data_IF_020565296958
#
_entry.id   IF_020565296958
#
_cell.length_a   1.000
_cell.length_b   1.000
_cell.length_c   1.000
_cell.angle_alpha   90.00
_cell.angle_beta   90.00
_cell.angle_gamma   90.00
#
_symmetry.space_group_name_H-M   'P 1'
#
loop_
_entity.id
_entity.type
_entity.pdbx_description
1 polymer ?
#
# COMPACT_ATOMS: atom_id res chain seq x y z
N UNK A 1 -0.87 40.32 4.53
CA UNK A 1 -0.70 40.00 6.06
C UNK A 1 -2.24 39.14 6.35
N UNK A 2 -3.18 40.26 6.39
CA UNK A 2 -4.67 40.03 6.70
C UNK A 2 -4.97 39.02 5.84
N UNK A 3 -5.33 38.19 4.78
CA UNK A 3 -5.74 37.34 4.55
C UNK A 3 -5.51 36.08 4.50
N UNK A 4 -4.59 35.89 5.26
CA UNK A 4 -3.56 34.63 5.74
C UNK A 4 -4.59 34.25 7.44
N UNK A 5 -4.47 35.29 7.95
CA UNK A 5 -5.37 35.56 9.45
C UNK A 5 -6.75 35.28 9.12
N UNK A 6 -7.41 35.79 8.23
CA UNK A 6 -8.52 35.47 7.93
C UNK A 6 -9.18 34.10 7.56
N UNK A 7 -8.64 33.24 6.92
CA UNK A 7 -8.53 31.83 6.41
C UNK A 7 -7.93 31.06 7.91
N UNK A 8 -7.52 31.87 8.76
CA UNK A 8 -6.85 30.79 10.07
C UNK A 8 -7.99 30.77 10.79
N UNK A 9 -8.61 31.93 11.07
CA UNK A 9 -10.17 32.50 11.85
C UNK A 9 -11.26 31.68 11.45
N UNK A 10 -11.15 32.16 10.10
CA UNK A 10 -12.39 30.92 9.46
C UNK A 10 -12.42 29.77 9.86
N UNK A 11 -10.97 28.73 9.66
CA UNK A 11 -10.83 27.43 9.79
C UNK A 11 -11.35 26.98 11.26
N UNK A 12 -10.86 28.15 12.54
CA UNK A 12 -10.81 27.55 13.92
C UNK A 12 -12.34 27.95 14.01
N UNK A 13 -13.05 28.78 13.33
CA UNK A 13 -14.37 29.42 13.29
C UNK A 13 -15.16 27.78 12.98
N UNK A 14 -14.93 27.36 11.90
CA UNK A 14 -15.05 26.22 11.26
C UNK A 14 -15.29 24.76 12.44
N UNK A 15 -14.38 24.84 12.86
CA UNK A 15 -14.02 23.68 13.68
C UNK A 15 -14.93 23.55 15.37
N UNK A 16 -14.81 25.05 15.30
CA UNK A 16 -15.65 25.31 16.25
C UNK A 16 -17.27 24.98 16.08
N UNK A 17 -17.72 25.48 15.25
CA UNK A 17 -19.06 25.42 14.86
C UNK A 17 -19.30 23.93 14.66
N UNK A 18 -18.50 23.01 13.97
CA UNK A 18 -18.40 21.57 13.97
C UNK A 18 -18.74 20.99 15.10
N UNK A 19 -17.71 21.34 16.24
CA UNK A 19 -17.74 20.44 17.63
C UNK A 19 -19.27 21.05 18.37
N UNK A 20 -19.73 22.02 18.23
CA UNK A 20 -20.70 22.96 18.95
C UNK A 20 -22.01 22.15 18.53
N UNK A 21 -22.22 21.91 17.00
CA UNK A 21 -23.30 21.28 16.45
C UNK A 21 -23.30 19.94 16.61
N UNK A 22 -22.33 19.01 16.87
CA UNK A 22 -22.31 17.84 16.56
C UNK A 22 -23.12 17.20 17.87
N UNK A 23 -24.12 16.57 17.46
CA UNK A 23 -25.30 16.02 18.30
C UNK A 23 -24.65 14.64 19.21
N UNK A 24 -23.80 14.85 19.77
CA UNK A 24 -23.21 13.79 20.67
C UNK A 24 -23.76 13.20 21.79
N UNK A 25 -25.32 13.13 21.87
CA UNK A 25 -26.32 12.63 22.69
C UNK A 25 -27.07 11.87 21.62
N UNK A 26 -26.78 12.20 20.50
CA UNK A 26 -27.32 10.81 19.43
C UNK A 26 -26.42 9.55 19.78
N UNK A 27 -26.84 8.51 20.06
CA UNK A 27 -26.27 6.57 20.33
C UNK A 27 -25.48 6.30 19.00
N UNK A 28 -26.35 6.72 17.74
CA UNK A 28 -25.34 6.36 16.59
C UNK A 28 -24.09 7.02 16.32
N UNK A 29 -24.22 8.42 16.77
CA UNK A 29 -23.37 9.10 16.26
C UNK A 29 -21.96 8.92 17.47
N UNK A 30 -22.43 8.99 18.67
CA UNK A 30 -21.66 7.92 19.97
C UNK A 30 -20.55 7.13 19.41
N UNK A 31 -21.61 6.31 18.85
CA UNK A 31 -20.92 5.09 18.86
C UNK A 31 -20.35 5.16 17.41
N UNK A 32 -20.56 5.94 16.19
CA UNK A 32 -19.48 5.75 15.41
C UNK A 32 -18.23 6.76 15.57
N UNK A 33 -18.32 8.02 16.52
CA UNK A 33 -16.60 8.12 17.39
C UNK A 33 -16.30 6.93 17.36
N UNK A 34 -16.57 6.52 18.76
CA UNK A 34 -15.84 5.45 19.55
C UNK A 34 -15.40 4.54 18.43
N UNK A 35 -16.19 4.07 17.36
CA UNK A 35 -15.83 2.86 17.03
C UNK A 35 -14.37 3.37 15.58
N UNK A 36 -14.60 4.72 15.22
CA UNK A 36 -13.67 5.76 14.20
C UNK A 36 -12.24 5.52 15.36
N UNK A 37 -12.57 5.99 16.81
CA UNK A 37 -11.29 6.32 17.28
C UNK A 37 -10.41 4.57 17.54
N UNK A 38 -11.51 3.67 18.18
CA UNK A 38 -10.85 2.54 17.86
C UNK A 38 -10.34 1.51 17.08
N UNK A 39 -10.51 2.05 15.70
CA UNK A 39 -9.99 1.54 14.59
C UNK A 39 -8.77 2.07 14.08
N UNK A 40 -8.90 3.26 14.60
CA UNK A 40 -7.38 4.18 14.41
C UNK A 40 -6.31 3.77 15.25
N UNK A 41 -6.61 4.13 16.60
CA UNK A 41 -5.90 2.72 17.42
C UNK A 41 -5.40 1.38 17.19
N UNK A 42 -6.06 0.84 16.70
CA UNK A 42 -5.64 -0.80 16.00
C UNK A 42 -5.10 -0.25 15.03
N UNK A 43 -5.28 0.69 14.34
CA UNK A 43 -4.63 0.79 12.75
C UNK A 43 -3.06 1.31 13.37
N UNK A 44 -3.11 2.11 14.12
CA UNK A 44 -1.52 2.90 14.73
C UNK A 44 -0.88 1.29 15.48
N UNK A 45 -1.57 0.62 16.30
CA UNK A 45 -0.66 -0.12 16.61
C UNK A 45 -0.26 -1.45 15.82
N UNK A 46 -1.27 -2.08 15.36
CA UNK A 46 -0.90 -3.09 14.51
C UNK A 46 -0.21 -3.10 13.09
N UNK A 47 -0.54 -2.19 12.28
CA UNK A 47 0.20 -1.61 11.23
C UNK A 47 0.77 -0.40 10.77
N UNK A 48 1.09 0.58 11.61
CA UNK A 48 2.08 1.37 11.07
C UNK A 48 3.08 1.51 11.60
N UNK A 49 3.43 0.58 12.75
CA UNK A 49 5.01 0.26 12.71
C UNK A 49 5.78 -1.09 11.90
N UNK A 50 4.82 -1.92 11.16
CA UNK A 50 5.41 -3.08 10.50
C UNK A 50 5.44 -2.74 9.13
N UNK A 51 4.31 -1.36 8.34
CA UNK A 51 4.34 -1.24 7.42
C UNK A 51 5.47 0.19 7.16
N UNK A 52 5.28 1.40 8.21
CA UNK A 52 6.18 2.64 7.44
C UNK A 52 7.36 2.65 7.82
N UNK A 53 7.22 1.72 9.12
CA UNK A 53 9.48 1.65 9.35
C UNK A 53 9.60 0.85 8.32
N UNK A 54 9.63 -0.44 7.91
CA UNK A 54 10.51 -0.93 6.54
C UNK A 54 10.59 -0.03 5.26
N UNK A 55 9.28 0.35 5.22
CA UNK A 55 8.72 1.11 3.90
C UNK A 55 9.70 2.32 3.76
N UNK A 56 10.08 2.93 5.15
CA UNK A 56 11.11 3.94 4.63
C UNK A 56 12.28 3.64 4.20
N UNK A 57 13.09 2.85 5.11
CA UNK A 57 13.86 2.29 4.45
C UNK A 57 14.24 1.46 2.82
N UNK A 58 12.55 1.48 2.42
CA UNK A 58 13.05 0.76 0.98
C UNK A 58 12.90 1.74 0.25
N UNK A 59 12.50 3.03 0.99
CA UNK A 59 12.41 4.48 -0.11
C UNK A 59 13.84 4.84 -0.08
N UNK A 60 14.47 5.22 1.20
CA UNK A 60 16.13 5.57 1.55
C UNK A 60 16.78 4.50 0.48
N UNK A 61 16.53 3.17 0.59
CA UNK A 61 17.03 1.88 -0.42
C UNK A 61 17.39 2.52 -1.57
N UNK A 62 16.23 2.61 -2.71
CA UNK A 62 15.61 3.15 -3.62
C UNK A 62 16.81 4.68 -4.29
N UNK A 63 16.47 5.38 -3.38
CA UNK A 63 17.47 6.53 -3.55
C UNK A 63 18.84 5.96 -4.06
N UNK A 64 19.28 5.25 -3.11
CA UNK A 64 20.98 4.73 -2.75
C UNK A 64 20.82 3.63 -3.35
N UNK A 65 20.59 2.97 -3.81
CA UNK A 65 21.22 1.51 -4.32
C UNK A 65 20.75 1.62 -6.10
N UNK A 66 18.80 2.15 -6.48
CA UNK A 66 19.38 1.99 -7.71
C UNK A 66 20.14 3.72 -8.36
N UNK A 67 20.59 2.73 -9.70
CA UNK A 67 21.19 3.79 -10.45
C UNK A 67 20.53 5.06 -11.14
N UNK A 68 21.03 6.10 -10.95
CA UNK A 68 20.11 7.14 -11.55
C UNK A 68 19.88 7.18 -12.92
N UNK A 69 21.03 6.53 -13.76
CA UNK A 69 21.11 5.93 -14.66
C UNK A 69 19.87 5.04 -15.69
N UNK A 70 19.45 4.33 -14.74
CA UNK A 70 18.70 3.18 -14.99
C UNK A 70 17.31 3.96 -14.62
N UNK A 71 16.90 4.69 -13.64
CA UNK A 71 15.52 5.83 -13.42
C UNK A 71 15.41 6.51 -15.18
N UNK A 72 16.92 7.15 -15.34
CA UNK A 72 16.16 8.16 -16.11
C UNK A 72 16.58 7.32 -17.57
N UNK A 73 16.71 6.27 -17.64
CA UNK A 73 16.48 5.13 -18.64
C UNK A 73 15.02 5.15 -19.29
N UNK A 74 14.87 4.66 -18.11
CA UNK A 74 13.03 3.94 -18.12
C UNK A 74 11.97 5.00 -17.77
N UNK A 75 12.40 5.46 -16.69
CA UNK A 75 10.95 6.85 -16.19
C UNK A 75 11.37 8.03 -16.48
N UNK A 76 12.41 8.56 -17.25
CA UNK A 76 13.00 9.63 -17.76
C UNK A 76 12.29 10.50 -18.78
N UNK A 77 12.40 11.57 -19.03
CA UNK A 77 11.88 12.43 -19.79
C UNK A 77 11.96 12.19 -21.03
N UNK A 78 13.19 11.77 -21.60
CA UNK A 78 13.31 11.60 -23.03
C UNK A 78 13.43 9.78 -23.18
N UNK A 79 12.37 8.92 -22.27
CA UNK A 79 12.26 7.79 -22.76
C UNK A 79 10.91 7.66 -23.17
N UNK A 80 10.86 6.03 -23.95
CA UNK A 80 9.59 6.01 -24.82
C UNK A 80 8.68 5.81 -23.79
N UNK A 81 7.93 6.75 -24.05
CA UNK A 81 6.11 7.20 -22.96
C UNK A 81 5.21 6.04 -22.75
N UNK A 82 5.10 5.51 -23.54
CA UNK A 82 4.10 4.45 -23.40
C UNK A 82 4.82 2.70 -22.47
N UNK A 83 6.12 2.78 -22.80
CA UNK A 83 7.29 2.16 -22.18
C UNK A 83 7.24 3.01 -20.56
N UNK A 84 7.27 4.05 -20.41
CA UNK A 84 7.67 4.56 -19.31
C UNK A 84 6.31 4.55 -18.27
N UNK A 85 5.03 4.65 -18.75
CA UNK A 85 3.91 4.42 -18.25
C UNK A 85 3.65 2.94 -17.95
N UNK A 86 3.44 2.38 -18.58
CA UNK A 86 3.70 0.67 -18.18
C UNK A 86 4.57 0.34 -17.39
N UNK A 87 5.94 0.63 -17.47
CA UNK A 87 6.77 0.10 -16.35
C UNK A 87 6.53 0.87 -14.93
N UNK A 88 6.12 1.86 -14.91
CA UNK A 88 5.60 2.82 -13.41
C UNK A 88 4.22 2.11 -13.39
N UNK A 89 3.13 2.16 -13.98
CA UNK A 89 2.00 0.91 -13.66
C UNK A 89 2.38 0.19 -12.64
N UNK A 90 3.11 -1.01 -13.46
CA UNK A 90 3.08 -2.60 -13.48
C UNK A 90 4.23 -2.52 -11.63
N UNK A 91 5.27 -1.54 -12.11
CA UNK A 91 6.27 -1.60 -11.03
C UNK A 91 4.99 -1.49 -9.31
N UNK A 92 4.10 -0.23 -9.86
CA UNK A 92 3.24 -0.17 -8.50
C UNK A 92 2.91 -1.48 -7.69
N UNK A 93 2.57 -2.37 -8.88
CA UNK A 93 2.10 -3.37 -8.31
C UNK A 93 2.90 -4.17 -7.68
N UNK A 94 3.96 -4.77 -7.59
CA UNK A 94 5.04 -5.47 -7.67
C UNK A 94 5.97 -5.05 -6.35
N UNK A 95 6.27 -3.36 -6.09
CA UNK A 95 6.61 -3.26 -4.70
C UNK A 95 5.31 -3.19 -3.67
N UNK A 96 4.28 -3.55 -3.95
CA UNK A 96 2.87 -3.86 -2.69
C UNK A 96 2.92 -2.38 -1.85
N UNK A 97 3.07 -1.27 -2.35
CA UNK A 97 3.34 -0.23 -1.37
C UNK A 97 1.98 -0.23 -1.10
N UNK A 98 2.50 0.66 0.32
CA UNK A 98 0.91 1.41 1.05
C UNK A 98 1.09 2.74 0.77
N UNK A 99 -0.02 3.83 1.08
CA UNK A 99 0.35 4.85 0.64
C UNK A 99 0.70 6.11 0.91
N UNK A 100 1.65 5.43 2.75
CA UNK A 100 2.39 6.13 3.43
C UNK A 100 3.51 6.12 2.44
N UNK A 101 4.18 4.88 2.40
CA UNK A 101 5.40 4.31 1.73
C UNK A 101 5.47 4.95 0.60
N UNK A 102 4.57 5.04 -0.69
CA UNK A 102 4.70 5.40 -2.50
C UNK A 102 5.20 6.55 -2.09
N UNK A 103 4.86 7.99 -1.54
CA UNK A 103 4.67 9.26 -1.41
C UNK A 103 6.44 9.57 -1.51
N UNK A 104 7.02 8.94 -0.31
CA UNK A 104 8.43 9.15 -0.27
C UNK A 104 8.93 8.15 -1.33
N UNK A 105 8.84 7.25 -2.06
CA UNK A 105 9.21 6.80 -2.98
C UNK A 105 9.32 7.30 -4.48
N UNK A 106 7.84 8.03 -4.44
CA UNK A 106 7.97 9.29 -5.97
C UNK A 106 8.64 10.57 -5.17
N UNK A 107 9.08 10.75 -4.48
CA UNK A 107 9.94 11.80 -4.30
C UNK A 107 11.34 11.96 -4.58
N UNK A 108 11.74 10.41 -4.40
CA UNK A 108 13.02 9.98 -4.46
C UNK A 108 12.91 9.61 -6.00
N UNK A 109 12.08 8.82 -6.60
CA UNK A 109 12.38 8.97 -8.29
C UNK A 109 11.87 10.20 -9.07
N UNK A 110 11.73 11.03 -8.21
CA UNK A 110 11.37 12.88 -9.34
C UNK A 110 13.05 12.96 -8.96
N UNK A 111 13.53 12.77 -7.75
CA UNK A 111 14.24 13.70 -7.43
C UNK A 111 15.57 13.10 -8.74
N UNK A 112 15.74 11.64 -8.93
CA UNK A 112 16.69 10.78 -9.32
C UNK A 112 16.52 11.20 -11.45
N UNK A 113 15.16 11.90 -11.49
CA UNK A 113 15.13 12.50 -13.00
C UNK A 113 14.07 11.98 -13.54
N UNK A 114 13.21 10.66 -12.93
CA UNK A 114 12.00 10.45 -13.57
C UNK A 114 10.82 11.65 -14.31
N UNK A 115 10.43 11.12 -14.97
CA UNK A 115 9.05 12.36 -15.99
C UNK A 115 7.85 12.71 -14.82
N UNK A 116 7.50 13.48 -14.40
CA UNK A 116 6.25 13.65 -13.60
C UNK A 116 5.14 12.98 -13.66
N UNK A 117 5.10 12.63 -15.12
CA UNK A 117 4.06 11.79 -15.44
C UNK A 117 4.18 9.99 -15.25
N UNK A 118 5.03 9.88 -15.71
CA UNK A 118 5.67 8.45 -15.34
C UNK A 118 5.44 8.34 -13.80
N UNK A 119 6.27 9.10 -12.60
CA UNK A 119 6.25 9.37 -11.32
C UNK A 119 4.54 9.68 -10.60
N UNK A 120 4.04 10.52 -11.32
CA UNK A 120 2.84 10.65 -11.07
C UNK A 120 1.68 9.03 -10.85
N UNK A 121 2.06 8.46 -12.13
CA UNK A 121 1.08 7.14 -12.68
C UNK A 121 1.72 5.97 -11.33
N UNK A 122 2.69 5.79 -11.63
CA UNK A 122 3.71 4.95 -10.22
C UNK A 122 3.12 5.33 -8.98
N UNK A 123 2.89 7.02 -8.59
CA UNK A 123 2.28 7.10 -7.17
C UNK A 123 0.96 6.87 -6.68
N UNK A 124 -0.05 6.58 -8.06
CA UNK A 124 -1.41 6.24 -8.20
C UNK A 124 -1.31 4.98 -8.15
N UNK A 125 -0.54 4.08 -8.89
CA UNK A 125 -0.95 2.54 -9.30
C UNK A 125 -0.05 1.95 -8.13
N UNK A 126 0.58 1.94 -7.01
CA UNK A 126 1.16 1.83 -5.87
C UNK A 126 0.41 1.24 -4.76
N UNK A 127 -0.44 2.10 -4.41
CA UNK A 127 -1.89 1.67 -3.26
C UNK A 127 -2.87 1.31 -3.94
N UNK A 128 -3.02 1.62 -5.58
CA UNK A 128 -4.52 1.19 -5.98
C UNK A 128 -3.82 -0.34 -6.60
N UNK A 129 -3.04 -0.69 -7.04
CA UNK A 129 -2.82 -2.21 -7.43
C UNK A 129 -2.25 -3.01 -7.15
N UNK A 130 -2.49 -3.06 -5.42
CA UNK A 130 -0.95 -3.86 -4.86
C UNK A 130 -1.93 -5.34 -4.95
N UNK A 131 -0.75 -6.25 -4.92
CA UNK A 131 -1.03 -7.63 -5.45
C UNK A 131 -2.41 -8.34 -3.80
N UNK A 132 -2.03 -8.16 -2.94
CA UNK A 132 -2.71 -8.31 -1.60
C UNK A 132 -3.98 -7.70 -1.60
N UNK A 133 -4.44 -6.41 -2.17
CA UNK A 133 -5.66 -5.84 -2.46
C UNK A 133 -6.50 -6.32 -3.40
N UNK A 134 -5.75 -6.63 -4.16
CA UNK A 134 -6.67 -7.05 -5.92
C UNK A 134 -7.28 -8.57 -4.96
N UNK A 135 -6.14 -9.52 -4.70
CA UNK A 135 -6.47 -10.67 -4.22
C UNK A 135 -7.37 -10.55 -3.24
N UNK A 136 -7.50 -10.09 -2.13
CA UNK A 136 -8.53 -9.67 -1.25
C UNK A 136 -9.91 -9.11 -1.71
N UNK A 137 -10.19 -8.21 -2.50
CA UNK A 137 -11.14 -7.35 -3.12
C UNK A 137 -11.35 -8.87 -3.98
N UNK A 138 -10.92 -9.55 -4.91
CA UNK A 138 -11.46 -10.60 -5.68
C UNK A 138 -12.31 -11.82 -4.90
N UNK A 139 -11.43 -12.20 -3.45
CA UNK A 139 -11.91 -12.91 -2.87
C UNK A 139 -13.31 -12.70 -1.88
N UNK A 140 -13.25 -11.42 -1.35
CA UNK A 140 -14.32 -10.43 -0.51
C UNK A 140 -15.48 -10.29 -1.28
N UNK A 141 -15.34 -9.46 -2.72
CA UNK A 141 -16.13 -9.06 -3.80
C UNK A 141 -16.96 -9.75 -4.80
N UNK A 142 -16.10 -10.74 -4.79
CA UNK A 142 -15.89 -11.84 -6.68
C UNK A 142 -14.93 -11.03 -7.18
N UNK A 143 -14.65 -11.92 -7.96
CA UNK A 143 -13.25 -12.42 -8.83
C UNK A 143 -13.51 -11.06 -9.80
N UNK A 144 -15.01 -10.55 -10.09
CA UNK A 144 -15.01 -9.42 -11.82
C UNK A 144 -14.84 -8.13 -10.94
N UNK A 145 -15.09 -7.83 -9.86
CA UNK A 145 -14.86 -7.10 -8.89
C UNK A 145 -13.35 -6.62 -8.84
N UNK A 146 -12.67 -7.68 -8.22
CA UNK A 146 -11.50 -7.90 -8.36
C UNK A 146 -10.61 -7.28 -9.50
N UNK A 147 -10.95 -8.09 -11.34
CA UNK A 147 -10.39 -7.86 -12.22
C UNK A 147 -10.62 -6.35 -12.55
N UNK A 148 -12.11 -6.12 -12.47
CA UNK A 148 -12.09 -4.40 -12.85
C UNK A 148 -11.57 -3.46 -12.03
N UNK A 149 -11.21 -3.99 -10.46
CA UNK A 149 -10.30 -2.93 -9.79
C UNK A 149 -9.02 -3.27 -10.36
N UNK A 150 -8.12 -4.07 -11.05
CA UNK A 150 -7.07 -4.17 -11.38
C UNK A 150 -7.03 -3.06 -12.90
N UNK A 151 -7.94 -3.39 -13.64
CA UNK A 151 -7.60 -2.89 -15.09
C UNK A 151 -8.42 -1.49 -14.54
N UNK A 152 -9.06 -1.26 -14.13
CA UNK A 152 -9.57 -0.23 -13.67
C UNK A 152 -8.31 1.39 -13.28
N UNK A 153 -7.63 0.35 -12.51
CA UNK A 153 -6.53 1.26 -11.19
C UNK A 153 -5.13 1.41 -12.58
N UNK A 154 -5.09 0.63 -13.35
CA UNK A 154 -4.20 0.62 -14.31
C UNK A 154 -4.63 1.59 -15.65
N UNK A 155 -5.27 1.69 -15.62
CA UNK A 155 -6.62 2.61 -17.10
C UNK A 155 -6.21 4.02 -16.35
N UNK A 156 -6.32 4.10 -14.89
CA UNK A 156 -6.47 5.50 -13.98
C UNK A 156 -5.11 5.68 -13.76
N UNK A 157 -4.21 5.06 -13.34
CA UNK A 157 -2.85 5.53 -13.30
C UNK A 157 -1.94 5.98 -14.49
N UNK A 158 -2.47 5.55 -15.92
CA UNK A 158 -2.44 6.33 -17.26
C UNK A 158 -2.85 7.30 -17.21
N UNK A 159 -4.43 7.64 -17.14
CA UNK A 159 -5.08 9.11 -16.99
C UNK A 159 -4.01 9.33 -16.08
N UNK A 160 -4.34 9.63 -14.51
CA UNK A 160 -3.79 10.54 -14.05
C UNK A 160 -2.18 11.61 -14.37
N UNK A 161 -1.59 10.27 -14.71
CA UNK A 161 -0.06 10.15 -15.53
C UNK A 161 0.16 11.24 -16.22
N UNK A 162 -1.02 10.59 -17.56
CA UNK A 162 -0.57 12.08 -18.78
C UNK A 162 -1.44 13.31 -18.07
N UNK A 163 -2.74 13.30 -17.61
CA UNK A 163 -2.90 14.57 -16.89
C UNK A 163 -2.06 15.50 -16.48
N UNK A 164 -0.95 14.53 -15.40
CA UNK A 164 0.12 15.33 -14.96
C UNK A 164 1.43 15.81 -15.57
N UNK A 165 1.60 15.13 -16.85
CA UNK A 165 2.38 15.41 -17.64
C UNK A 165 1.82 16.99 -18.91
N UNK A 166 0.61 16.40 -18.87
CA UNK A 166 -0.24 17.61 -19.28
C UNK A 166 -0.02 18.99 -19.09
N UNK A 167 -0.58 19.18 -17.59
CA UNK A 167 -0.73 20.04 -17.07
C UNK A 167 0.50 21.18 -16.19
N UNK A 168 1.78 20.15 -16.57
CA UNK A 168 3.01 20.52 -15.94
C UNK A 168 3.96 20.47 -16.75
N UNK A 169 3.66 20.60 -17.99
CA UNK A 169 4.73 20.19 -19.31
C UNK A 169 5.74 21.13 -19.28
N UNK A 170 5.81 22.69 -18.68
CA UNK A 170 6.53 23.65 -18.56
C UNK A 170 7.89 23.20 -17.82
N UNK A 171 7.40 22.51 -16.05
CA UNK A 171 8.93 21.71 -15.73
C UNK A 171 9.24 20.68 -16.13
N UNK A 172 8.65 19.91 -17.01
CA UNK A 172 8.99 19.08 -18.35
C UNK A 172 9.91 19.27 -18.66
N UNK A 173 9.37 20.39 -19.78
CA UNK A 173 10.69 21.05 -20.13
C UNK A 173 11.89 21.71 -19.63
N UNK A 174 11.88 21.93 -19.16
CA UNK A 174 12.92 22.78 -17.53
C UNK A 174 13.64 21.47 -17.22
N UNK A 175 13.14 20.26 -16.80
CA UNK A 175 13.69 19.46 -16.60
C UNK A 175 14.69 18.75 -17.79
N UNK A 176 14.18 18.37 -18.90
CA UNK A 176 14.49 17.71 -20.07
C UNK A 176 16.21 18.90 -20.11
N UNK A 177 15.75 19.95 -20.52
CA UNK A 177 16.65 20.68 -20.70
C UNK A 177 18.32 20.87 -19.32
N UNK A 178 17.92 20.63 -18.49
CA UNK A 178 18.57 20.73 -17.49
C UNK A 178 19.14 19.18 -17.15
N UNK A 179 18.41 18.15 -17.83
CA UNK A 179 19.15 16.80 -18.03
C UNK A 179 20.24 16.77 -19.61
N UNK A 180 19.83 17.99 -19.75
CA UNK A 180 20.53 17.84 -21.13
C UNK A 180 21.85 18.70 -21.01
N UNK A 181 21.96 19.44 -20.13
CA UNK A 181 23.24 19.94 -19.94
C UNK A 181 24.07 19.19 -18.66
N UNK A 182 23.14 18.22 -18.00
CA UNK A 182 23.98 17.54 -17.39
C UNK A 182 25.15 16.22 -17.86
N UNK A 183 26.34 16.00 -17.18
CA UNK A 183 26.97 14.72 -17.66
C UNK A 183 26.14 13.59 -17.49
N UNK A 184 25.91 12.89 -18.38
CA UNK A 184 25.95 11.17 -17.94
C UNK A 184 25.96 10.89 -16.49
N UNK A 185 24.40 10.51 -15.43
CA UNK A 185 25.30 10.06 -14.48
C UNK A 185 25.73 8.97 -14.04
N UNK A 186 26.83 9.03 -13.00
CA UNK A 186 27.75 7.97 -13.10
C UNK A 186 26.60 6.40 -13.00
N UNK A 187 27.42 5.38 -13.99
CA UNK A 187 26.67 3.99 -13.33
C UNK A 187 26.67 3.67 -12.30
N UNK A 188 25.96 3.15 -11.87
CA UNK A 188 26.20 2.37 -10.49
C UNK A 188 27.29 1.82 -10.03
N UNK A 189 27.80 1.53 -9.38
CA UNK A 189 29.04 1.18 -8.60
C UNK A 189 28.63 -0.58 -8.75
N UNK A 190 26.99 -1.08 -8.90
CA UNK A 190 26.88 -2.36 -8.50
C UNK A 190 26.32 -2.81 -9.40
N UNK A 191 26.20 -4.31 -10.03
CA UNK A 191 25.91 -4.92 -11.30
C UNK A 191 24.28 -4.95 -10.58
N UNK A 192 23.40 -4.54 -11.80
CA UNK A 192 21.85 -4.47 -11.48
C UNK A 192 21.19 -5.58 -10.93
N UNK A 193 22.14 -6.86 -11.20
CA UNK A 193 21.18 -7.81 -10.14
C UNK A 193 21.51 -7.90 -8.69
N UNK A 194 22.58 -7.18 -8.27
CA UNK A 194 22.87 -6.67 -6.85
C UNK A 194 21.77 -6.32 -6.31
N UNK A 195 21.44 -5.01 -6.90
CA UNK A 195 20.50 -4.41 -6.47
C UNK A 195 19.15 -4.33 -6.09
N UNK A 196 18.81 -4.81 -7.39
CA UNK A 196 17.75 -6.32 -7.57
C UNK A 196 17.45 -7.12 -6.55
N UNK A 197 18.28 -7.93 -5.92
CA UNK A 197 18.24 -8.76 -5.04
C UNK A 197 17.95 -7.64 -3.59
N UNK A 198 18.71 -6.88 -2.94
CA UNK A 198 18.97 -6.28 -1.98
C UNK A 198 17.25 -5.51 -2.11
N UNK A 199 16.78 -4.93 -3.29
CA UNK A 199 15.26 -4.47 -2.88
C UNK A 199 14.47 -5.29 -2.91
N UNK A 200 14.76 -6.44 -3.57
CA UNK A 200 13.60 -7.56 -3.70
C UNK A 200 13.78 -7.95 -1.87
N UNK A 201 15.08 -8.27 -1.47
CA UNK A 201 14.47 -8.69 0.10
C UNK A 201 13.92 -7.89 0.95
N UNK A 202 14.26 -6.88 0.66
CA UNK A 202 13.47 -5.52 1.63
C UNK A 202 11.76 -5.58 1.38
N UNK A 203 11.48 -5.30 0.07
CA UNK A 203 9.90 -5.70 -0.29
C UNK A 203 9.76 -6.67 0.37
N UNK A 204 10.45 -8.36 0.19
CA UNK A 204 9.79 -9.36 0.91
C UNK A 204 9.94 -9.36 2.20
N UNK A 205 10.48 -8.42 3.00
CA UNK A 205 10.40 -8.80 4.45
C UNK A 205 9.03 -7.56 4.76
N UNK A 206 8.75 -6.83 4.02
CA UNK A 206 7.71 -5.53 4.20
C UNK A 206 6.15 -6.61 3.69
N UNK A 207 6.51 -7.52 2.48
CA UNK A 207 5.13 -8.28 2.72
C UNK A 207 4.69 -8.98 3.81
N UNK A 208 6.08 -9.74 4.11
CA UNK A 208 5.58 -10.93 5.48
C UNK A 208 5.71 -10.16 6.54
N UNK A 209 6.24 -8.85 6.79
CA UNK A 209 5.97 -8.32 8.22
C UNK A 209 4.30 -7.85 8.36
N UNK A 210 3.92 -7.36 6.94
CA UNK A 210 2.57 -6.44 6.78
C UNK A 210 1.62 -7.71 6.14
N UNK A 211 1.87 -9.16 6.22
CA UNK A 211 0.67 -9.76 5.69
C UNK A 211 -0.42 -9.95 6.90
N UNK A 212 -1.09 -9.69 6.60
CA UNK A 212 -2.63 -9.72 7.61
C UNK A 212 -3.51 -11.25 7.83
N UNK A 213 -4.10 -11.50 9.23
CA UNK A 213 -4.92 -12.20 9.14
C UNK A 213 -6.37 -12.56 7.72
N UNK A 214 -6.47 -13.17 6.90
CA UNK A 214 -7.67 -13.47 5.56
C UNK A 214 -8.87 -13.77 6.59
N UNK A 215 -9.27 -13.71 7.61
CA UNK A 215 -10.22 -13.81 8.57
C UNK A 215 -10.43 -15.27 7.81
N UNK A 216 -10.25 -15.64 7.08
CA UNK A 216 -11.25 -17.36 6.61
C UNK A 216 -11.18 -18.37 8.11
N UNK A 217 -12.40 -18.13 8.12
CA UNK A 217 -13.16 -18.81 9.40
C UNK A 217 -14.36 -20.29 8.70
N UNK A 218 -14.69 -21.23 9.58
CA UNK A 218 -15.61 -21.89 9.44
C UNK A 218 -16.57 -21.11 10.85
N UNK A 219 -17.52 -20.96 10.84
CA UNK A 219 -18.69 -20.73 11.62
C UNK A 219 -19.48 -21.72 12.06
N UNK A 220 -19.13 -22.65 13.12
CA UNK A 220 -20.24 -23.30 13.27
C UNK A 220 -21.50 -23.10 14.38
N UNK A 221 -22.64 -23.17 13.73
CA UNK A 221 -24.05 -22.72 14.23
C UNK A 221 -24.37 -23.70 15.43
N UNK A 222 -25.15 -22.97 15.91
CA UNK A 222 -25.57 -24.09 17.46
C UNK A 222 -27.08 -25.29 16.63
N UNK A 223 -26.94 -24.48 15.70
CA UNK A 223 -28.07 -25.96 15.08
C UNK A 223 -27.78 -27.03 14.14
N UNK A 224 -26.24 -26.91 14.56
CA UNK A 224 -25.03 -27.73 13.95
C UNK A 224 -24.79 -27.44 12.22
N UNK A 225 -24.93 -26.84 11.68
CA UNK A 225 -24.79 -25.80 10.25
C UNK A 225 -23.25 -25.42 10.00
N UNK A 226 -22.59 -25.61 9.35
CA UNK A 226 -21.42 -25.19 8.97
C UNK A 226 -21.20 -24.21 8.35
N UNK A 227 -20.66 -22.88 8.06
CA UNK A 227 -20.93 -22.26 7.33
C UNK A 227 -19.05 -21.29 6.90
N UNK A 228 -18.22 -21.59 6.04
CA UNK A 228 -17.40 -20.89 5.85
C UNK A 228 -17.44 -19.96 4.53
N UNK A 229 -17.02 -18.79 5.68
CA UNK A 229 -16.41 -17.63 5.03
C UNK A 229 -15.53 -16.81 5.52
N UNK A 230 -15.07 -15.79 5.39
CA UNK A 230 -14.24 -14.56 5.58
C UNK A 230 -15.52 -13.60 6.92
N UNK A 231 -14.79 -13.73 8.18
CA UNK A 231 -15.16 -12.72 9.16
C UNK A 231 -14.69 -11.41 8.71
N UNK A 232 -15.92 -10.78 8.16
CA UNK A 232 -15.52 -9.29 7.51
C UNK A 232 -15.72 -7.90 8.88
N UNK A 233 -16.21 -8.30 10.13
CA UNK A 233 -16.44 -7.82 11.52
C UNK A 233 -16.90 -8.30 12.48
N UNK A 234 -16.32 -8.55 13.42
CA UNK A 234 -16.61 -8.89 15.05
C UNK A 234 -17.19 -7.61 15.53
N UNK A 235 -18.51 -7.56 15.52
CA UNK A 235 -19.36 -6.82 16.96
C UNK A 235 -19.60 -7.21 17.84
N UNK A 236 -19.72 -6.38 19.09
CA UNK A 236 -20.13 -6.81 20.16
C UNK A 236 -21.41 -7.98 20.39
N UNK A 237 -22.21 -8.27 20.03
CA UNK A 237 -23.09 -9.08 20.16
C UNK A 237 -22.99 -9.40 18.79
N UNK A 238 -22.50 -9.09 17.50
CA UNK A 238 -23.06 -10.12 16.49
C UNK A 238 -21.54 -10.46 15.34
N UNK A 239 -22.01 -11.22 14.53
CA UNK A 239 -20.45 -11.67 13.60
C UNK A 239 -20.27 -11.46 12.27
N UNK A 240 -19.96 -10.71 11.35
CA UNK A 240 -20.65 -10.32 10.03
C UNK A 240 -19.75 -11.52 9.22
N UNK A 241 -20.03 -12.49 8.39
CA UNK A 241 -19.23 -13.14 7.98
C UNK A 241 -19.79 -13.03 6.24
N UNK A 242 -19.23 -13.35 5.13
CA UNK A 242 -19.18 -13.31 3.83
C UNK A 242 -19.30 -14.79 3.14
N UNK A 243 -19.80 -15.56 2.62
CA UNK A 243 -20.16 -16.73 2.77
C UNK A 243 -19.23 -17.00 1.46
N UNK A 244 -18.21 -18.55 1.49
CA UNK A 244 -17.46 -18.33 0.60
C UNK A 244 -18.28 -19.62 -0.34
N UNK A 245 -18.79 -20.70 0.74
CA UNK A 245 -19.36 -21.71 -0.07
C UNK A 245 -20.94 -21.78 0.45
N UNK A 246 -21.54 -22.02 -1.03
CA UNK A 246 -23.36 -22.13 -0.98
C UNK A 246 -23.76 -23.21 0.33
N UNK A 247 -24.41 -22.73 0.92
CA UNK A 247 -24.87 -23.65 1.89
C UNK A 247 -26.49 -23.48 2.26
N UNK A 248 -27.36 -24.34 2.04
CA UNK A 248 -28.27 -24.80 1.85
C UNK A 248 -29.25 -23.52 1.03
N UNK A 249 -29.94 -22.55 1.30
CA UNK A 249 -30.35 -21.07 0.75
C UNK A 249 -29.33 -19.89 0.58
N UNK A 250 -28.59 -20.41 1.23
CA UNK A 250 -27.58 -18.94 1.39
C UNK A 250 -26.47 -19.07 0.08
N UNK A 251 -26.18 -18.30 -0.59
CA UNK A 251 -25.43 -17.82 -1.87
C UNK A 251 -23.91 -17.59 -1.36
N UNK A 252 -23.01 -18.38 -1.87
CA UNK A 252 -21.75 -18.02 -1.81
C UNK A 252 -21.49 -16.19 -2.62
N UNK A 253 -21.22 -15.60 -1.43
CA UNK A 253 -20.69 -14.08 -1.89
C UNK A 253 -21.83 -13.39 -1.10
N UNK A 254 -22.58 -14.06 -0.52
CA UNK A 254 -23.72 -13.26 0.15
C UNK A 254 -23.34 -12.74 1.72
N UNK A 255 -23.64 -11.67 2.23
CA UNK A 255 -22.93 -11.12 3.85
C UNK A 255 -24.15 -11.89 4.53
N UNK A 256 -23.69 -12.27 5.75
CA UNK A 256 -24.25 -13.02 6.87
C UNK A 256 -24.06 -12.36 8.08
N UNK A 257 -25.37 -11.72 8.90
CA UNK A 257 -25.25 -11.43 10.32
C UNK A 257 -25.66 -11.86 11.14
N UNK A 258 -24.35 -13.09 11.90
CA UNK A 258 -25.14 -13.83 12.85
C UNK A 258 -24.73 -13.54 13.98
N UNK A 259 -25.95 -13.49 14.96
CA UNK A 259 -25.75 -12.90 16.46
C UNK A 259 -25.15 -13.95 17.29
N UNK A 260 -23.96 -13.66 18.10
CA UNK A 260 -23.40 -14.49 19.01
C UNK A 260 -23.76 -15.91 19.76
N UNK A 261 -24.83 -15.51 19.75
CA UNK A 261 -25.87 -17.11 20.74
C UNK A 261 -26.09 -17.47 20.12
N UNK A 262 -25.86 -17.39 18.58
CA UNK A 262 -26.26 -18.66 17.30
C UNK A 262 -24.91 -19.10 16.77
N UNK A 263 -23.72 -18.68 17.10
CA UNK A 263 -22.76 -19.54 17.36
C UNK A 263 -21.86 -20.18 18.52
N UNK A 264 -21.89 -21.72 17.61
CA UNK A 264 -21.21 -22.30 18.58
C UNK A 264 -19.62 -22.10 18.51
N UNK A 265 -19.24 -22.13 17.27
CA UNK A 265 -17.74 -22.20 17.51
C UNK A 265 -17.33 -21.02 16.06
N UNK A 266 -16.06 -20.26 16.26
CA UNK A 266 -15.61 -20.20 15.14
C UNK A 266 -14.16 -20.48 15.15
N UNK A 267 -13.86 -21.73 14.43
CA UNK A 267 -12.62 -22.40 13.56
C UNK A 267 -11.89 -21.38 12.50
N UNK A 268 -10.75 -21.40 12.78
CA UNK A 268 -9.98 -20.77 11.50
C UNK A 268 -10.21 -22.18 10.37
N UNK A 269 -10.57 -21.45 9.12
CA UNK A 269 -10.65 -22.48 8.04
C UNK A 269 -9.12 -22.75 7.36
N UNK A 270 -8.72 -23.93 7.03
CA UNK A 270 -7.57 -23.77 6.61
C UNK A 270 -7.27 -23.43 5.25
N UNK A 271 -6.24 -22.71 4.86
CA UNK A 271 -6.13 -21.97 3.56
C UNK A 271 -4.89 -21.66 3.20
N UNK A 272 -4.06 -21.42 2.09
CA UNK A 272 -2.59 -21.73 1.81
C UNK A 272 -2.37 -20.19 2.72
N UNK A 273 -3.13 -18.64 2.57
CA UNK A 273 -3.05 -17.85 2.90
C UNK A 273 -2.75 -17.62 4.02
N UNK A 274 -3.59 -18.37 5.00
CA UNK A 274 -3.19 -18.74 6.26
C UNK A 274 -2.32 -19.36 7.12
N UNK A 275 -1.70 -20.58 6.23
CA UNK A 275 -0.44 -21.31 6.48
C UNK A 275 0.66 -19.98 6.48
N UNK A 276 0.56 -18.96 5.05
CA UNK A 276 1.39 -18.55 5.00
C UNK A 276 1.71 -16.72 6.84
N UNK A 277 0.04 -16.85 6.85
CA UNK A 277 0.34 -16.30 7.77
C UNK A 277 1.24 -16.56 9.72
N UNK A 278 0.61 -17.88 9.85
CA UNK A 278 1.14 -18.42 10.70
C UNK A 278 2.64 -18.01 10.50
N UNK A 279 3.72 -18.78 9.32
CA UNK A 279 4.86 -18.45 9.37
C UNK A 279 5.43 -16.98 9.01
N UNK A 280 4.80 -15.91 9.11
CA UNK A 280 5.06 -14.81 8.25
C UNK A 280 6.17 -13.81 8.55
N UNK A 281 6.68 -14.42 10.39
CA UNK A 281 7.44 -13.96 11.04
C UNK A 281 8.45 -14.65 10.51
N UNK A 282 8.99 -15.86 10.22
CA UNK A 282 9.96 -16.87 9.96
C UNK A 282 10.20 -16.06 8.51
N UNK A 283 9.68 -16.26 7.54
CA UNK A 283 9.77 -15.36 6.10
C UNK A 283 10.16 -13.61 6.14
N UNK A 284 9.99 -12.92 6.94
CA UNK A 284 10.38 -11.69 7.14
C UNK A 284 11.25 -11.94 8.49
N UNK A 285 11.78 -12.89 8.98
CA UNK A 285 13.45 -12.59 9.41
C UNK A 285 14.08 -13.39 8.70
N UNK A 286 13.63 -14.20 7.32
CA UNK A 286 14.52 -14.74 6.90
C UNK A 286 14.84 -13.76 5.45
N UNK A 287 14.13 -13.40 4.94
CA UNK A 287 14.38 -11.74 4.10
C UNK A 287 14.98 -10.87 4.90
N UNK A 288 15.05 -10.14 5.91
CA UNK A 288 16.03 -9.71 6.91
C UNK A 288 17.28 -9.82 6.93
N UNK A 289 17.65 -11.54 7.45
CA UNK A 289 19.10 -12.22 8.08
C UNK A 289 19.77 -11.71 5.80
N UNK A 290 18.67 -11.83 4.87
CA UNK A 290 19.30 -12.27 3.38
C UNK A 290 19.60 -10.82 3.20
N UNK A 291 18.85 -9.78 3.75
CA UNK A 291 19.21 -8.13 3.75
C UNK A 291 20.39 -7.80 4.59
N UNK A 292 20.62 -8.28 5.53
CA UNK A 292 21.60 -8.00 6.60
C UNK A 292 22.87 -8.76 5.82
N UNK A 293 23.01 -9.83 5.63
CA UNK A 293 24.14 -10.68 4.48
C UNK A 293 24.43 -9.89 3.13
N UNK A 294 23.30 -9.66 2.76
CA UNK A 294 23.98 -9.03 1.03
C UNK A 294 24.76 -7.48 1.53
N UNK A 295 24.14 -6.93 2.72
CA UNK A 295 24.30 -5.07 2.81
C UNK A 295 25.65 -5.75 3.65
N UNK A 296 26.06 -6.10 4.91
CA UNK A 296 27.22 -6.64 4.72
C UNK A 296 28.41 -6.92 4.00
N UNK A 297 27.82 -7.71 3.29
CA UNK A 297 28.92 -8.23 2.00
C UNK A 297 29.08 -7.03 0.52
N UNK A 298 27.73 -6.47 0.09
CA UNK A 298 27.66 -5.08 -0.77
C UNK A 298 27.93 -4.22 -0.65
N UNK A 299 27.51 -3.68 0.45
CA UNK A 299 26.85 -2.58 0.51
C UNK A 299 28.77 -1.49 1.22
N UNK A 300 29.09 -0.70 1.09
CA UNK A 300 29.72 0.09 1.65
C UNK A 300 29.48 0.87 2.74
N UNK A 301 30.72 1.18 3.06
CA UNK A 301 30.26 1.76 4.67
C UNK A 301 29.19 3.30 4.28
N UNK A 302 30.07 3.96 3.56
CA UNK A 302 29.70 5.35 3.22
C UNK A 302 28.14 4.82 2.71
N UNK A 303 27.74 4.17 1.70
CA UNK A 303 26.56 3.58 1.05
C UNK A 303 25.54 3.89 1.91
N UNK A 304 25.86 2.97 3.39
CA UNK A 304 25.21 2.41 4.42
C UNK A 304 24.92 3.65 5.01
N UNK A 305 26.01 4.64 5.65
CA UNK A 305 25.48 6.10 5.80
C UNK A 305 24.48 6.78 5.01
N UNK A 306 24.33 6.84 3.49
CA UNK A 306 23.61 7.58 2.77
C UNK A 306 22.62 6.86 2.51
N UNK A 307 21.97 5.97 3.17
CA UNK A 307 21.09 5.09 2.79
C UNK A 307 20.50 5.48 4.38
N UNK A 308 20.98 5.26 5.38
CA UNK A 308 20.48 6.20 6.76
C UNK A 308 20.11 7.22 6.96
N UNK A 309 20.90 8.28 6.38
CA UNK A 309 20.32 9.16 5.79
C UNK A 309 19.17 9.80 5.16
N UNK A 310 19.21 8.64 3.67
CA UNK A 310 17.86 9.30 3.52
C UNK A 310 16.91 8.18 3.56
N UNK A 311 17.02 7.80 4.80
CA UNK A 311 16.11 7.19 5.71
C UNK A 311 14.77 7.87 6.57
#
# INVERSE_FOLDING_TARGET
>A
MAGKQWKIFAAFLGIFLVAYYLPLANPKVEAAIYEAFKLLQWYARNHTLACVVPALFIAGGIITFLSQASVMRYLGPKANQPVAYTVASVSGTVLAVCSCSVLPMFAGIWKMGAGLGPASAFLYSGPAINILAIFLTARVLGFDIGLWRAVGAVAFAFLVGLGMAALFRGEERRKVEAAALEPNPPEGKRRGWQSGFLLASMIGFLIFSDWFNPGDAVVQRVDGTAVRGVVLQEMRDEVMIQVQESVGTIRAGDRLTLPKSEIAAIVEAKSWVMDVYHVRWWLAGLCGLALAMMTWRWVERDEFKQWMHNT
#
